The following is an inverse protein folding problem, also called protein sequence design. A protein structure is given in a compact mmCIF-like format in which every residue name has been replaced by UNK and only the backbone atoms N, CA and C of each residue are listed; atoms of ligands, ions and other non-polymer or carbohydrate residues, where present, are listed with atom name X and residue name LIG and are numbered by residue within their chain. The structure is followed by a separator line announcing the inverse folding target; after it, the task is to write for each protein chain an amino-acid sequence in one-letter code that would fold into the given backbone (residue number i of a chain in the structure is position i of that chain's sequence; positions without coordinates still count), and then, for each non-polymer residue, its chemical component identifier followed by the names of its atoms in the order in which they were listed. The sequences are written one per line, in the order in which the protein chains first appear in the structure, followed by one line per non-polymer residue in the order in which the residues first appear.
data_IF_142573411811
#
_entry.id   IF_142573411811
#
_cell.length_a   1.000
_cell.length_b   1.000
_cell.length_c   1.000
_cell.angle_alpha   90.00
_cell.angle_beta   90.00
_cell.angle_gamma   90.00
#
_symmetry.space_group_name_H-M   'P 1'
#
loop_
_entity.id
_entity.type
_entity.pdbx_description
1 polymer ?
#
# COMPACT_ATOMS: atom_id res chain seq x y z
N UNK A 1 -99.85 -16.38 183.82
CA UNK A 1 -98.40 -16.68 184.22
C UNK A 1 -97.79 -16.88 183.01
N UNK A 2 -96.62 -15.81 182.71
CA UNK A 2 -95.12 -16.26 182.48
C UNK A 2 -94.94 -17.73 181.69
N UNK A 3 -94.14 -17.87 180.54
CA UNK A 3 -93.43 -17.15 180.21
C UNK A 3 -92.94 -17.13 178.92
N UNK A 4 -91.67 -16.64 178.25
CA UNK A 4 -91.27 -16.85 176.95
C UNK A 4 -91.37 -15.91 175.80
N UNK A 5 -90.84 -14.88 174.99
CA UNK A 5 -89.41 -14.69 175.24
C UNK A 5 -88.27 -15.78 173.85
N UNK A 6 -88.46 -15.36 173.16
CA UNK A 6 -87.57 -15.27 172.29
C UNK A 6 -88.15 -15.58 170.43
N UNK A 7 -88.02 -14.28 169.83
CA UNK A 7 -87.45 -14.28 168.43
C UNK A 7 -87.98 -13.01 167.69
N UNK A 8 -86.78 -11.65 167.89
CA UNK A 8 -86.99 -10.51 167.34
C UNK A 8 -85.81 -10.93 165.85
N UNK A 9 -86.09 -9.76 164.72
CA UNK A 9 -84.90 -10.12 164.11
C UNK A 9 -85.04 -10.26 162.72
N UNK A 10 -85.99 -10.99 161.85
CA UNK A 10 -85.79 -11.07 160.55
C UNK A 10 -86.52 -11.08 159.17
N UNK A 11 -87.53 -10.92 159.69
CA UNK A 11 -88.49 -10.51 158.52
C UNK A 11 -88.64 -8.92 157.85
N UNK A 12 -88.20 -7.65 158.49
CA UNK A 12 -88.10 -6.17 157.98
C UNK A 12 -86.82 -5.88 156.96
N UNK A 13 -85.43 -7.06 157.19
CA UNK A 13 -84.42 -6.89 156.38
C UNK A 13 -84.19 -6.95 154.94
N UNK A 14 -85.74 -8.21 154.21
CA UNK A 14 -86.04 -8.66 153.24
C UNK A 14 -86.42 -8.03 151.85
N UNK A 15 -86.75 -6.91 152.39
CA UNK A 15 -88.06 -5.73 151.66
C UNK A 15 -87.02 -4.50 150.76
N UNK A 16 -85.84 -4.33 151.62
CA UNK A 16 -85.17 -2.93 151.44
C UNK A 16 -83.98 -3.45 150.89
N UNK A 17 -83.21 -4.72 150.66
CA UNK A 17 -82.48 -4.97 150.31
C UNK A 17 -82.26 -5.76 148.76
N UNK A 18 -83.74 -5.53 148.23
CA UNK A 18 -84.07 -5.86 146.75
C UNK A 18 -84.49 -4.81 145.90
N UNK A 19 -84.59 -3.50 146.54
CA UNK A 19 -84.43 -2.30 146.02
C UNK A 19 -83.73 -1.67 145.07
N UNK A 20 -82.46 -1.40 146.50
CA UNK A 20 -81.49 -0.90 145.87
C UNK A 20 -80.38 -1.51 144.94
N UNK A 21 -80.61 -2.88 145.18
CA UNK A 21 -79.49 -3.91 144.31
C UNK A 21 -80.41 -3.17 142.86
N UNK A 22 -81.61 -3.53 142.66
CA UNK A 22 -82.18 -2.82 141.15
C UNK A 22 -81.84 -1.97 140.66
N UNK A 23 -81.59 -0.97 141.55
CA UNK A 23 -81.09 0.80 141.11
C UNK A 23 -79.84 0.59 140.89
N UNK A 24 -78.57 0.08 141.69
CA UNK A 24 -77.34 -0.24 140.96
C UNK A 24 -77.10 -1.01 140.22
N UNK A 25 -78.05 -2.21 139.55
CA UNK A 25 -76.97 -2.77 138.25
C UNK A 25 -77.68 -2.21 136.90
N UNK A 26 -78.83 -1.74 136.80
CA UNK A 26 -79.31 -0.88 135.92
C UNK A 26 -78.59 0.11 134.98
N UNK A 27 -77.85 0.72 135.53
CA UNK A 27 -76.89 1.69 134.62
C UNK A 27 -76.00 1.23 134.08
N UNK A 28 -75.23 -0.02 135.13
CA UNK A 28 -74.49 -0.71 134.55
C UNK A 28 -74.31 -1.93 133.82
N UNK A 29 -75.99 -2.37 133.62
CA UNK A 29 -76.18 -3.04 132.65
C UNK A 29 -76.58 -2.65 131.40
N UNK A 30 -76.77 -1.19 130.98
CA UNK A 30 -76.92 -0.50 130.30
C UNK A 30 -75.94 0.08 129.85
N UNK A 31 -74.61 0.86 130.92
CA UNK A 31 -73.61 0.60 130.00
C UNK A 31 -72.93 -0.21 129.88
N UNK A 32 -72.90 -1.79 130.00
CA UNK A 32 -72.43 -3.02 129.79
C UNK A 32 -73.12 -3.42 128.01
N UNK A 33 -74.11 -2.90 127.85
CA UNK A 33 -74.91 -3.35 126.54
C UNK A 33 -75.16 -2.01 125.54
N UNK A 34 -74.09 -0.59 126.29
CA UNK A 34 -73.87 0.31 125.37
C UNK A 34 -72.44 -0.20 124.66
N UNK A 35 -71.28 -0.79 126.04
CA UNK A 35 -69.94 -1.20 125.40
C UNK A 35 -70.22 -2.41 124.55
N UNK A 36 -70.84 -3.14 124.53
CA UNK A 36 -71.30 -4.30 123.63
C UNK A 36 -71.65 -4.04 122.65
N UNK A 37 -72.47 -2.96 122.21
CA UNK A 37 -73.00 -2.69 121.29
C UNK A 37 -72.40 -1.49 120.54
N UNK A 38 -71.24 -0.58 120.69
CA UNK A 38 -69.82 -0.33 120.39
C UNK A 38 -68.51 -1.30 120.04
N UNK A 39 -68.59 -1.92 120.76
CA UNK A 39 -67.27 -3.19 120.24
C UNK A 39 -68.57 -4.15 119.11
N UNK A 40 -69.23 -4.56 119.17
CA UNK A 40 -70.63 -5.05 117.72
C UNK A 40 -69.85 -4.20 116.61
N UNK A 41 -69.96 -3.17 116.68
CA UNK A 41 -69.73 -1.80 115.68
C UNK A 41 -68.55 -2.18 115.08
N UNK A 42 -67.46 -2.09 116.59
CA UNK A 42 -65.92 -2.18 115.65
C UNK A 42 -65.83 -3.63 115.22
N UNK A 43 -66.15 -4.42 115.58
CA UNK A 43 -65.81 -5.52 115.35
C UNK A 43 -66.45 -6.00 113.59
N UNK A 44 -67.92 -5.22 113.32
CA UNK A 44 -68.51 -5.16 112.15
C UNK A 44 -67.47 -4.60 111.25
N UNK A 45 -67.22 -3.38 111.85
CA UNK A 45 -66.15 -2.24 110.99
C UNK A 45 -64.72 -3.08 110.39
N UNK A 46 -64.05 -3.77 111.26
CA UNK A 46 -62.73 -4.49 110.95
C UNK A 46 -63.49 -5.74 110.26
N UNK A 47 -64.21 -6.07 110.41
CA UNK A 47 -64.74 -7.11 109.48
C UNK A 47 -64.79 -6.54 107.57
N UNK A 48 -65.30 -6.01 107.62
CA UNK A 48 -65.71 -4.92 106.48
C UNK A 48 -64.34 -5.03 106.24
N UNK A 49 -63.59 -4.34 106.67
CA UNK A 49 -61.69 -3.87 106.10
C UNK A 49 -61.06 -5.36 105.94
N UNK A 50 -61.04 -6.40 106.58
CA UNK A 50 -60.66 -7.76 106.43
C UNK A 50 -61.11 -7.89 105.42
N UNK A 51 -62.49 -8.04 104.58
CA UNK A 51 -62.69 -8.43 103.52
C UNK A 51 -62.83 -7.97 102.48
N UNK A 52 -61.93 -6.22 102.25
CA UNK A 52 -61.34 -5.77 101.58
C UNK A 52 -60.17 -5.49 101.21
N UNK A 53 -59.20 -6.26 102.43
CA UNK A 53 -57.89 -6.27 102.44
C UNK A 53 -58.10 -7.50 101.47
N UNK A 54 -58.44 -8.84 102.37
CA UNK A 54 -58.47 -9.81 101.38
C UNK A 54 -59.00 -9.92 100.00
N UNK A 55 -59.77 -9.30 99.49
CA UNK A 55 -60.15 -9.22 98.17
C UNK A 55 -58.78 -8.58 97.20
N UNK A 56 -58.18 -7.22 98.03
CA UNK A 56 -57.27 -6.41 97.43
C UNK A 56 -55.83 -7.63 97.55
N UNK A 57 -56.13 -8.38 98.18
CA UNK A 57 -54.52 -9.15 98.14
C UNK A 57 -54.85 -10.42 97.06
N UNK A 58 -56.25 -10.93 97.12
CA UNK A 58 -56.73 -11.40 95.68
C UNK A 58 -56.17 -11.09 94.55
N UNK A 59 -56.62 -9.80 94.18
CA UNK A 59 -56.39 -8.81 93.18
C UNK A 59 -55.21 -8.77 92.92
N UNK A 60 -53.96 -8.31 94.01
CA UNK A 60 -52.55 -8.35 93.73
C UNK A 60 -52.18 -9.77 93.18
N UNK A 61 -52.53 -11.02 94.12
CA UNK A 61 -51.90 -11.89 93.76
C UNK A 61 -52.32 -12.56 91.72
N UNK A 62 -53.33 -12.36 91.68
CA UNK A 62 -54.03 -12.43 90.41
C UNK A 62 -52.51 -11.07 89.05
N UNK A 63 -52.49 -10.15 89.78
CA UNK A 63 -51.64 -9.62 88.76
C UNK A 63 -50.20 -10.30 89.10
N UNK A 64 -49.64 -10.28 89.99
CA UNK A 64 -48.47 -10.77 89.94
C UNK A 64 -48.16 -12.17 89.49
N UNK A 65 -48.97 -12.94 88.90
CA UNK A 65 -49.21 -14.01 88.01
C UNK A 65 -49.27 -13.69 87.04
N UNK A 66 -49.60 -12.82 86.34
CA UNK A 66 -50.17 -12.09 85.18
C UNK A 66 -48.85 -11.76 84.69
N UNK A 67 -48.00 -11.04 85.49
CA UNK A 67 -46.88 -10.26 85.36
C UNK A 67 -45.97 -11.43 85.43
N UNK A 68 -45.71 -12.34 85.78
CA UNK A 68 -44.99 -13.65 86.25
C UNK A 68 -44.71 -14.68 84.67
N UNK A 69 -46.10 -14.30 84.17
CA UNK A 69 -45.99 -14.79 82.81
C UNK A 69 -45.94 -14.78 81.80
N UNK A 70 -45.57 -13.25 81.68
CA UNK A 70 -45.77 -12.24 80.85
C UNK A 70 -44.06 -12.31 80.81
N UNK A 71 -43.67 -11.92 82.10
CA UNK A 71 -41.73 -11.96 82.10
C UNK A 71 -41.40 -13.17 81.51
N UNK A 72 -41.62 -14.21 81.87
CA UNK A 72 -41.08 -16.02 81.49
C UNK A 72 -41.38 -15.58 79.90
N UNK A 73 -42.40 -14.79 79.46
CA UNK A 73 -42.08 -14.95 77.70
C UNK A 73 -41.64 -14.28 77.24
N UNK A 74 -41.53 -13.04 77.77
CA UNK A 74 -40.61 -12.09 77.48
C UNK A 74 -38.96 -12.64 77.06
N UNK A 75 -38.42 -13.24 78.24
CA UNK A 75 -37.28 -13.76 78.61
C UNK A 75 -36.51 -14.81 77.91
N UNK A 76 -37.80 -15.90 77.62
CA UNK A 76 -37.37 -16.36 76.40
C UNK A 76 -37.70 -15.93 75.06
N UNK A 77 -38.41 -14.69 74.65
CA UNK A 77 -38.24 -14.35 73.29
C UNK A 77 -36.61 -13.30 73.23
N UNK A 78 -36.12 -12.74 74.38
CA UNK A 78 -34.55 -12.37 74.21
C UNK A 78 -34.00 -13.70 74.01
N UNK A 79 -33.72 -14.56 74.57
CA UNK A 79 -33.17 -15.63 74.38
C UNK A 79 -32.64 -16.02 73.07
N UNK A 80 -33.97 -16.20 72.52
CA UNK A 80 -34.56 -16.20 70.78
C UNK A 80 -33.71 -15.15 69.81
N UNK A 81 -34.16 -13.77 70.59
CA UNK A 81 -33.46 -12.36 69.65
C UNK A 81 -31.74 -13.06 69.93
N UNK A 82 -31.14 -12.89 70.70
CA UNK A 82 -29.80 -13.31 71.17
C UNK A 82 -29.44 -14.65 70.31
N UNK A 83 -29.70 -15.58 70.29
CA UNK A 83 -29.44 -16.31 68.58
C UNK A 83 -29.45 -16.01 67.46
N UNK A 84 -30.04 -15.36 67.64
CA UNK A 84 -30.19 -14.90 66.27
C UNK A 84 -29.31 -13.64 65.69
N UNK A 85 -28.99 -13.06 66.82
CA UNK A 85 -28.05 -12.11 66.63
C UNK A 85 -26.72 -12.93 66.61
N UNK A 86 -26.17 -13.96 67.32
CA UNK A 86 -25.06 -14.53 67.08
C UNK A 86 -25.12 -14.77 65.91
N UNK A 87 -26.11 -15.89 65.24
CA UNK A 87 -25.61 -16.58 63.89
C UNK A 87 -25.76 -15.16 62.42
N UNK A 88 -26.25 -13.88 62.93
CA UNK A 88 -26.26 -12.92 62.01
C UNK A 88 -24.75 -12.59 62.17
N UNK A 89 -24.02 -12.40 63.45
CA UNK A 89 -22.26 -11.94 63.68
C UNK A 89 -21.80 -12.66 62.67
N UNK A 90 -22.11 -13.86 63.24
CA UNK A 90 -21.27 -14.96 62.48
C UNK A 90 -21.32 -14.73 60.73
N UNK A 91 -22.46 -14.61 60.24
CA UNK A 91 -22.43 -15.10 58.80
C UNK A 91 -21.67 -13.54 58.38
N UNK A 92 -22.00 -12.10 59.37
CA UNK A 92 -20.86 -11.26 59.03
C UNK A 92 -19.65 -11.00 59.22
N UNK A 93 -19.52 -11.69 59.87
CA UNK A 93 -17.48 -11.86 60.03
C UNK A 93 -17.40 -12.90 59.06
N UNK A 94 -17.74 -13.93 58.46
CA UNK A 94 -17.33 -14.72 57.54
C UNK A 94 -17.66 -14.23 55.83
N UNK A 95 -18.23 -12.90 55.91
CA UNK A 95 -18.75 -12.16 54.48
C UNK A 95 -17.79 -11.21 54.26
N UNK A 96 -17.43 -10.61 55.86
CA UNK A 96 -15.95 -9.80 55.88
C UNK A 96 -14.86 -10.38 55.69
N UNK A 97 -14.40 -11.62 55.94
CA UNK A 97 -12.93 -12.29 55.45
C UNK A 97 -13.07 -12.82 54.00
N UNK A 98 -14.31 -13.20 53.43
CA UNK A 98 -14.18 -13.20 52.25
C UNK A 98 -14.51 -12.02 51.53
N UNK A 99 -15.10 -10.47 51.69
CA UNK A 99 -14.51 -9.40 50.81
C UNK A 99 -12.81 -9.06 50.98
N UNK A 100 -12.44 -9.38 51.87
CA UNK A 100 -11.14 -8.86 52.63
C UNK A 100 -10.00 -9.79 52.05
N UNK A 101 -10.48 -11.25 51.46
CA UNK A 101 -9.64 -12.35 50.80
C UNK A 101 -9.97 -11.26 49.07
N UNK A 102 -11.09 -11.35 48.59
CA UNK A 102 -11.33 -10.88 47.44
C UNK A 102 -10.30 -10.05 47.09
N UNK A 103 -10.53 -9.06 47.80
CA UNK A 103 -9.74 -7.53 47.82
C UNK A 103 -7.98 -7.41 47.69
N UNK A 104 -7.88 -8.74 48.23
CA UNK A 104 -6.53 -8.91 48.65
C UNK A 104 -6.09 -9.48 46.83
N UNK A 105 -7.17 -10.64 46.39
CA UNK A 105 -6.69 -11.12 44.85
C UNK A 105 -6.71 -10.22 43.95
N UNK A 106 -7.90 -9.42 43.84
CA UNK A 106 -7.89 -8.29 43.46
C UNK A 106 -6.54 -7.07 43.14
N UNK A 107 -5.78 -7.17 44.21
CA UNK A 107 -4.56 -6.18 44.51
C UNK A 107 -3.78 -7.07 43.79
N UNK A 108 -3.47 -8.41 44.00
CA UNK A 108 -2.71 -9.02 42.75
C UNK A 108 -2.66 -9.40 41.75
N UNK A 109 -3.72 -9.63 41.05
CA UNK A 109 -3.84 -9.71 39.85
C UNK A 109 -3.81 -8.40 39.16
N UNK A 110 -3.78 -7.30 39.48
CA UNK A 110 -3.85 -5.87 39.27
C UNK A 110 -2.50 -5.73 38.83
N UNK A 111 -1.36 -5.88 39.75
CA UNK A 111 0.13 -5.91 39.68
C UNK A 111 0.70 -6.64 38.70
N UNK A 112 0.12 -8.36 38.98
CA UNK A 112 0.16 -8.93 37.98
C UNK A 112 0.25 -8.28 36.13
N UNK A 113 -1.13 -8.20 36.27
CA UNK A 113 -1.63 -7.20 34.95
C UNK A 113 -0.76 -5.83 34.72
N UNK A 114 -0.30 -5.34 35.70
CA UNK A 114 0.68 -4.31 35.28
C UNK A 114 1.86 -4.53 34.81
N UNK A 115 2.61 -5.51 35.38
CA UNK A 115 3.72 -6.33 35.49
C UNK A 115 3.61 -6.73 33.89
N UNK A 116 2.70 -7.74 33.51
CA UNK A 116 2.60 -8.43 31.87
C UNK A 116 2.70 -6.67 31.15
N UNK A 117 1.79 -6.10 31.47
CA UNK A 117 1.59 -4.68 30.40
C UNK A 117 3.24 -3.90 30.14
N UNK A 118 3.60 -3.70 30.95
CA UNK A 118 5.51 -3.22 31.10
C UNK A 118 6.12 -4.19 30.17
N UNK A 119 6.16 -5.54 30.42
CA UNK A 119 6.83 -6.27 29.75
C UNK A 119 6.97 -6.65 28.14
N UNK A 120 5.25 -6.27 28.06
CA UNK A 120 5.03 -6.18 26.37
C UNK A 120 5.66 -4.74 25.98
N UNK A 121 5.66 -3.91 27.10
CA UNK A 121 5.67 -2.51 26.16
C UNK A 121 7.17 -2.33 25.81
N UNK A 122 8.18 -2.92 26.92
CA UNK A 122 9.40 -2.85 26.48
C UNK A 122 10.09 -3.89 25.70
N UNK A 123 9.18 -5.46 25.18
CA UNK A 123 9.21 -6.30 24.16
C UNK A 123 8.77 -5.58 22.51
N UNK A 124 7.81 -4.61 22.89
CA UNK A 124 7.42 -4.13 21.71
C UNK A 124 8.04 -2.54 21.77
N UNK A 125 8.57 -2.13 22.24
CA UNK A 125 9.57 -1.14 21.65
C UNK A 125 10.97 -1.61 20.92
N UNK A 126 11.62 -2.53 21.78
CA UNK A 126 12.72 -3.42 21.25
C UNK A 126 12.79 -4.07 19.53
N UNK A 127 11.19 -4.65 19.60
CA UNK A 127 11.07 -5.39 18.55
C UNK A 127 10.65 -3.65 17.24
N UNK A 128 10.20 -3.05 17.55
CA UNK A 128 10.15 -1.73 16.78
C UNK A 128 11.84 -1.09 16.26
N UNK A 129 12.26 -0.93 17.29
CA UNK A 129 13.84 -0.51 16.91
C UNK A 129 14.81 -1.57 15.70
N UNK A 130 14.20 -3.44 16.08
CA UNK A 130 14.96 -4.12 15.29
C UNK A 130 14.46 -4.08 14.03
N UNK A 131 12.93 -3.57 13.80
CA UNK A 131 12.21 -3.21 12.68
C UNK A 131 12.99 -2.27 11.61
N UNK A 132 13.14 -0.95 12.29
CA UNK A 132 13.86 0.16 11.63
C UNK A 132 15.18 -0.01 11.51
N UNK A 133 15.95 -0.64 12.27
CA UNK A 133 17.17 -1.47 12.16
C UNK A 133 17.09 -2.00 10.65
N UNK A 134 16.09 -3.05 9.89
CA UNK A 134 15.97 -3.77 9.00
C UNK A 134 15.68 -3.08 7.98
N UNK A 135 14.75 -1.81 8.26
CA UNK A 135 14.47 -1.37 6.86
C UNK A 135 15.55 0.10 6.87
N UNK A 136 16.83 0.32 7.43
CA UNK A 136 17.37 1.15 7.04
C UNK A 136 18.96 0.05 6.25
N UNK A 137 18.66 -0.81 7.22
CA UNK A 137 20.37 -1.69 6.69
C UNK A 137 18.95 -2.18 4.62
N UNK A 138 17.90 -2.69 4.97
CA UNK A 138 17.64 -3.13 3.74
C UNK A 138 17.70 -1.72 2.49
N UNK A 139 17.62 -0.04 2.92
CA UNK A 139 17.50 1.01 2.68
C UNK A 139 19.21 1.18 2.01
N UNK A 140 20.17 0.71 2.77
CA UNK A 140 21.69 0.63 2.52
C UNK A 140 21.91 0.26 1.65
N UNK A 141 21.89 -1.06 1.63
CA UNK A 141 21.58 -2.34 0.34
C UNK A 141 20.86 -2.36 -1.13
N UNK A 142 19.76 -1.49 -1.04
CA UNK A 142 19.03 -0.92 -2.38
C UNK A 142 20.02 0.15 -2.55
N UNK A 143 20.57 1.07 -2.00
CA UNK A 143 21.22 2.38 -2.41
C UNK A 143 22.68 1.40 -2.65
N UNK A 144 23.22 0.70 -2.04
CA UNK A 144 24.66 -0.06 -2.81
C UNK A 144 24.28 -0.57 -3.99
N UNK A 145 23.63 -1.60 -4.05
CA UNK A 145 23.04 -1.74 -5.59
C UNK A 145 22.70 -1.51 -6.55
N UNK A 146 22.13 -0.52 -6.26
CA UNK A 146 21.66 0.24 -7.34
C UNK A 146 23.02 1.48 -7.95
N UNK A 147 24.14 1.72 -7.21
CA UNK A 147 25.55 2.39 -7.14
C UNK A 147 25.91 1.08 -7.90
N UNK A 148 25.96 -0.39 -8.29
CA UNK A 148 26.91 -1.06 -8.72
C UNK A 148 27.03 -0.76 -9.77
N UNK A 149 28.31 -1.15 -10.61
CA UNK A 149 28.74 -0.51 -12.20
C UNK A 149 27.57 -1.78 -13.24
N UNK A 150 27.37 -2.94 -12.71
CA UNK A 150 26.47 -3.54 -13.22
C UNK A 150 24.90 -3.31 -13.40
N UNK A 151 24.22 -2.63 -12.39
CA UNK A 151 22.88 -1.96 -12.69
C UNK A 151 22.93 -0.36 -13.26
N UNK A 152 23.99 0.28 -12.72
CA UNK A 152 24.10 1.63 -14.05
C UNK A 152 24.37 1.34 -15.44
N UNK A 153 25.40 0.07 -16.10
CA UNK A 153 25.45 -0.34 -17.24
C UNK A 153 23.82 -0.83 -17.29
N UNK A 154 23.58 -2.04 -16.73
CA UNK A 154 22.10 -2.39 -17.06
C UNK A 154 21.26 -1.13 -17.70
N UNK A 155 21.12 -0.20 -16.80
CA UNK A 155 20.09 1.45 -16.85
C UNK A 155 20.22 1.87 -17.86
N UNK A 156 21.57 2.17 -18.56
CA UNK A 156 22.12 2.32 -19.66
C UNK A 156 21.36 1.85 -21.16
N UNK A 157 21.61 0.48 -20.45
CA UNK A 157 21.88 -0.37 -21.82
C UNK A 157 20.06 -0.61 -22.06
N UNK A 158 18.79 -0.79 -21.27
CA UNK A 158 17.71 -0.23 -20.93
C UNK A 158 17.27 0.79 -21.63
N UNK A 159 17.81 2.22 -21.47
CA UNK A 159 18.23 3.03 -22.24
C UNK A 159 18.22 3.44 -23.68
N UNK A 160 19.25 3.06 -24.26
CA UNK A 160 19.46 2.39 -25.71
C UNK A 160 18.47 1.64 -26.59
N UNK A 161 18.25 0.97 -25.69
CA UNK A 161 17.80 -0.04 -26.28
C UNK A 161 15.77 0.41 -26.75
N UNK A 162 15.45 0.98 -25.08
CA UNK A 162 14.39 2.04 -25.97
C UNK A 162 13.99 3.30 -27.14
N UNK A 163 15.41 3.89 -27.01
CA UNK A 163 15.42 5.12 -27.94
C UNK A 163 16.21 4.11 -29.07
N UNK A 164 16.65 2.77 -29.34
CA UNK A 164 16.49 2.21 -30.81
C UNK A 164 15.15 1.44 -31.07
N UNK A 165 14.39 1.13 -30.25
CA UNK A 165 13.35 0.74 -30.70
C UNK A 165 12.24 1.81 -31.18
N UNK A 166 11.98 3.03 -30.39
CA UNK A 166 11.57 4.67 -30.97
C UNK A 166 12.31 4.39 -32.25
N UNK A 167 13.40 5.27 -32.61
CA UNK A 167 13.78 5.36 -34.14
C UNK A 167 13.48 4.12 -34.81
N UNK A 168 13.37 2.60 -34.62
CA UNK A 168 13.05 1.59 -35.55
C UNK A 168 11.77 2.23 -35.90
N UNK A 169 10.72 2.02 -35.54
CA UNK A 169 9.26 2.43 -34.94
C UNK A 169 9.53 3.76 -36.03
N UNK A 170 9.91 5.09 -35.90
CA UNK A 170 10.30 6.37 -36.57
C UNK A 170 10.51 5.61 -38.33
N UNK A 171 11.51 5.09 -38.39
CA UNK A 171 11.87 4.73 -39.55
C UNK A 171 11.11 3.75 -40.79
N UNK A 172 10.32 2.70 -39.84
CA UNK A 172 9.45 1.86 -40.41
C UNK A 172 8.26 2.53 -40.66
N UNK A 173 7.52 4.11 -40.05
CA UNK A 173 6.66 4.93 -40.53
C UNK A 173 7.15 5.39 -41.59
N UNK A 174 8.33 5.99 -41.57
CA UNK A 174 8.95 6.85 -42.84
C UNK A 174 9.06 5.87 -43.69
N UNK A 175 9.70 4.56 -43.79
CA UNK A 175 9.39 4.22 -45.01
C UNK A 175 8.46 3.29 -45.39
N UNK A 176 7.39 3.52 -44.97
CA UNK A 176 5.73 3.09 -45.13
C UNK A 176 5.12 4.49 -45.77
N UNK A 177 5.41 5.76 -45.49
CA UNK A 177 4.63 6.25 -46.05
C UNK A 177 5.82 6.91 -47.36
N UNK A 178 5.19 6.91 -48.68
CA UNK A 178 5.05 7.66 -49.70
C UNK A 178 6.04 8.99 -50.07
N UNK A 179 5.71 9.45 -48.81
CA UNK A 179 6.07 11.29 -48.29
C UNK A 179 6.98 11.04 -47.44
N UNK A 180 7.37 10.24 -47.11
CA UNK A 180 8.53 9.88 -45.37
C UNK A 180 9.91 10.49 -46.99
N UNK A 181 10.84 11.01 -45.76
CA UNK A 181 11.86 11.78 -45.82
C UNK A 181 13.17 11.19 -46.69
N UNK A 182 13.32 9.52 -46.46
CA UNK A 182 13.91 8.64 -47.52
C UNK A 182 13.37 8.83 -48.67
N UNK A 183 11.71 7.91 -48.36
CA UNK A 183 11.50 7.76 -49.70
C UNK A 183 10.87 9.02 -51.09
N UNK A 184 11.34 10.17 -50.47
CA UNK A 184 11.11 11.78 -51.20
C UNK A 184 12.98 11.67 -51.62
N UNK A 185 13.67 11.59 -50.84
CA UNK A 185 14.98 11.87 -51.22
C UNK A 185 15.39 10.18 -52.51
N UNK A 186 15.06 9.59 -52.32
CA UNK A 186 15.04 8.15 -53.16
C UNK A 186 14.21 8.67 -54.53
N UNK A 187 13.21 9.30 -54.76
CA UNK A 187 12.42 9.96 -55.58
C UNK A 187 13.12 10.99 -56.46
N UNK A 188 13.54 11.90 -55.10
CA UNK A 188 14.02 13.09 -56.27
C UNK A 188 15.81 12.51 -56.83
N UNK A 189 16.59 11.55 -56.85
CA UNK A 189 17.42 11.37 -57.32
C UNK A 189 17.02 9.95 -58.45
N UNK A 190 16.14 9.41 -58.47
CA UNK A 190 15.62 8.58 -59.15
C UNK A 190 14.87 9.53 -60.64
N UNK A 191 14.60 10.63 -60.58
CA UNK A 191 13.94 11.69 -61.49
C UNK A 191 15.34 12.43 -61.67
N UNK A 192 16.50 12.91 -60.73
CA UNK A 192 17.85 13.68 -61.72
C UNK A 192 17.77 12.63 -62.39
N UNK A 193 18.53 11.00 -62.35
CA UNK A 193 19.09 10.05 -63.26
C UNK A 193 18.12 10.28 -64.33
N UNK A 194 16.83 10.25 -64.19
CA UNK A 194 16.20 9.98 -65.44
C UNK A 194 16.04 11.22 -66.13
N UNK A 195 16.03 12.31 -65.73
CA UNK A 195 16.69 13.74 -66.54
C UNK A 195 18.07 13.80 -67.60
N UNK A 196 18.90 12.96 -66.90
CA UNK A 196 20.35 13.02 -66.88
C UNK A 196 20.47 11.97 -68.35
N UNK A 197 19.53 10.80 -67.60
CA UNK A 197 19.38 9.91 -69.02
C UNK A 197 19.27 10.43 -70.37
N UNK A 198 18.00 10.90 -70.41
CA UNK A 198 16.94 12.05 -71.21
C UNK A 198 18.24 12.62 -72.46
N UNK A 199 19.20 13.53 -71.17
CA UNK A 199 19.89 14.50 -71.93
C UNK A 199 21.05 13.71 -72.61
N UNK A 200 21.61 12.82 -72.24
CA UNK A 200 22.39 11.57 -73.17
C UNK A 200 22.06 11.26 -74.63
N UNK A 201 20.93 10.25 -73.91
CA UNK A 201 20.16 10.10 -75.24
C UNK A 201 19.99 10.99 -76.28
N UNK A 202 19.45 12.25 -75.97
CA UNK A 202 19.42 13.30 -76.70
C UNK A 202 20.99 13.77 -77.57
N UNK A 203 21.88 13.83 -76.81
CA UNK A 203 23.66 14.14 -77.15
C UNK A 203 23.98 13.18 -78.19
N UNK A 204 23.62 11.56 -78.01
CA UNK A 204 23.84 10.69 -78.45
C UNK A 204 23.55 10.58 -79.81
N UNK A 205 22.02 10.62 -79.75
CA UNK A 205 21.08 11.06 -81.23
C UNK A 205 21.77 12.40 -82.33
N UNK A 206 21.97 13.33 -81.49
CA UNK A 206 22.94 14.51 -82.13
C UNK A 206 24.29 13.90 -82.84
N UNK A 207 25.15 13.35 -81.69
CA UNK A 207 26.25 12.59 -82.37
C UNK A 207 25.87 11.77 -83.61
N UNK A 208 24.99 10.77 -83.67
CA UNK A 208 25.16 9.90 -84.67
C UNK A 208 24.27 10.61 -85.47
N UNK A 209 23.82 11.55 -86.04
CA UNK A 209 23.00 12.53 -86.68
C UNK A 209 24.55 13.08 -87.94
N UNK A 210 25.32 13.83 -86.83
CA UNK A 210 26.59 14.37 -87.50
C UNK A 210 27.87 13.24 -87.82
N UNK A 211 27.60 11.90 -87.41
CA UNK A 211 28.77 10.94 -88.01
C UNK A 211 27.94 10.16 -89.26
N UNK A 212 26.86 10.54 -89.54
CA UNK A 212 25.83 10.10 -90.96
C UNK A 212 26.26 11.31 -91.61
N UNK A 213 26.15 12.43 -91.21
CA UNK A 213 26.93 13.39 -92.22
C UNK A 213 28.34 13.37 -92.25
N UNK A 214 28.92 13.31 -91.25
CA UNK A 214 30.63 12.99 -91.89
C UNK A 214 31.03 11.39 -93.25
N UNK A 215 30.56 11.08 -92.73
CA UNK A 215 29.75 9.38 -93.47
C UNK A 215 29.71 9.42 -95.32
N UNK A 216 29.22 10.83 -95.26
CA UNK A 216 28.31 11.21 -96.45
C UNK A 216 29.27 12.18 -97.64
N UNK A 217 30.02 13.00 -95.73
CA UNK A 217 31.38 14.06 -97.08
C UNK A 217 32.24 13.28 -97.33
N UNK A 218 32.79 12.01 -96.18
CA UNK A 218 33.93 11.17 -97.04
C UNK A 218 33.87 10.36 -98.21
N UNK A 219 32.56 10.16 -97.98
CA UNK A 219 32.40 9.27 -99.41
C UNK A 219 32.24 10.32 -100.61
N UNK A 220 31.75 11.21 -100.68
CA UNK A 220 31.94 12.47 -101.53
C UNK A 220 33.58 12.54 -102.15
N UNK A 221 34.00 12.92 -100.98
CA UNK A 221 35.90 13.34 -100.90
C UNK A 221 36.56 11.67 -101.51
N UNK A 222 35.67 10.76 -100.95
CA UNK A 222 36.26 9.34 -101.47
C UNK A 222 36.21 9.22 -103.11
N UNK A 223 35.34 9.65 -103.49
CA UNK A 223 34.97 9.35 -105.25
C UNK A 223 35.93 10.70 -106.07
N UNK A 224 35.96 11.61 -105.01
CA UNK A 224 36.46 12.91 -105.84
C UNK A 224 38.04 12.55 -106.26
N UNK A 225 38.75 12.21 -105.06
CA UNK A 225 40.25 11.47 -104.74
C UNK A 225 40.25 10.36 -105.91
N UNK A 226 38.93 9.50 -106.09
CA UNK A 226 39.23 8.62 -107.42
C UNK A 226 39.29 9.08 -108.86
N UNK A 227 37.99 10.25 -108.93
CA UNK A 227 38.50 10.96 -110.16
C UNK A 227 39.60 11.64 -110.42
N UNK A 228 40.38 12.45 -109.46
CA UNK A 228 41.61 13.06 -109.54
C UNK A 228 42.64 11.89 -109.74
N UNK A 229 43.03 10.68 -109.27
CA UNK A 229 44.04 9.65 -109.10
C UNK A 229 43.65 9.18 -110.83
N UNK A 230 42.73 8.86 -111.61
CA UNK A 230 42.65 8.60 -112.74
C UNK A 230 42.58 9.80 -113.77
N UNK A 231 42.48 11.01 -113.31
CA UNK A 231 43.31 11.78 -114.54
C UNK A 231 44.71 11.96 -114.44
N UNK A 232 45.05 11.86 -113.19
CA UNK A 232 46.53 11.91 -112.87
C UNK A 232 47.35 10.76 -113.40
N UNK A 233 46.56 9.60 -113.38
CA UNK A 233 47.44 8.59 -114.21
C UNK A 233 47.38 8.63 -115.49
N UNK A 234 46.34 8.83 -116.26
CA UNK A 234 46.15 9.15 -117.34
C UNK A 234 47.33 10.25 -118.23
N UNK A 235 47.55 11.34 -117.08
CA UNK A 235 48.78 12.30 -117.55
C UNK A 235 49.79 11.59 -117.53
N UNK A 236 50.72 10.82 -116.40
CA UNK A 236 51.88 10.08 -116.20
C UNK A 236 51.47 9.02 -117.46
N UNK A 237 50.74 8.20 -117.67
CA UNK A 237 50.67 7.50 -118.76
C UNK A 237 50.94 8.29 -119.82
N UNK A 238 50.36 9.38 -120.65
CA UNK A 238 50.64 10.19 -121.65
C UNK A 238 52.48 10.70 -121.68
N UNK A 239 52.60 11.46 -120.83
CA UNK A 239 53.61 11.94 -120.05
C UNK A 239 55.01 10.63 -120.05
N UNK A 240 54.62 9.38 -119.56
CA UNK A 240 55.71 8.37 -120.39
C UNK A 240 55.77 7.99 -122.06
N UNK A 241 54.76 8.23 -122.41
CA UNK A 241 54.36 7.56 -123.78
C UNK A 241 55.40 8.75 -124.90
N UNK A 242 55.05 10.57 -124.26
CA UNK A 242 55.98 11.46 -124.76
C UNK A 242 57.59 11.11 -124.41
N UNK A 243 57.95 10.63 -123.06
CA UNK A 243 59.53 10.36 -122.74
C UNK A 243 60.11 9.36 -123.71
N UNK A 244 59.12 8.39 -123.99
CA UNK A 244 59.79 7.05 -124.69
C UNK A 244 59.77 6.83 -125.92
N UNK A 245 58.58 8.26 -126.54
CA UNK A 245 58.87 8.66 -128.09
C UNK A 245 60.39 9.71 -128.18
N UNK A 246 60.80 10.47 -127.58
CA UNK A 246 61.98 10.87 -127.33
C UNK A 246 63.10 10.30 -127.29
N UNK A 247 63.31 8.95 -126.27
CA UNK A 247 63.96 8.08 -126.17
C UNK A 247 64.21 7.59 -127.52
N UNK A 248 63.73 7.45 -128.16
CA UNK A 248 63.34 6.35 -129.33
C UNK A 248 64.30 7.14 -130.51
N UNK A 249 63.34 8.25 -130.53
CA UNK A 249 64.02 9.51 -131.80
C UNK A 249 65.66 9.51 -130.81
N UNK A 250 66.02 9.73 -129.77
CA UNK A 250 67.69 10.10 -129.38
C UNK A 250 67.94 8.71 -129.95
N UNK A 251 67.68 7.49 -130.15
CA UNK A 251 68.67 6.59 -130.02
C UNK A 251 68.97 5.95 -131.63
N UNK A 252 67.70 6.91 -132.31
CA UNK A 252 67.81 6.99 -134.00
C UNK A 252 68.83 8.15 -134.28
N UNK A 253 69.04 9.12 -134.10
CA UNK A 253 69.84 10.27 -133.82
C UNK A 253 70.78 9.90 -134.31
N UNK A 254 71.22 8.98 -132.99
CA UNK A 254 72.80 8.56 -132.11
C UNK A 254 73.24 7.68 -133.43
N UNK A 255 72.13 6.70 -134.09
CA UNK A 255 72.48 5.56 -134.98
C UNK A 255 72.68 6.13 -136.41
N UNK A 256 71.86 7.33 -136.93
CA UNK A 256 72.22 8.03 -138.10
C UNK A 256 73.57 8.48 -138.04
N UNK A 257 73.82 9.54 -136.63
CA UNK A 257 75.00 10.22 -136.46
C UNK A 257 76.16 9.21 -136.85
N UNK A 258 76.33 7.65 -135.97
CA UNK A 258 77.19 7.11 -136.26
C UNK A 258 77.24 6.35 -137.95
N UNK A 259 76.43 6.35 -138.43
CA UNK A 259 76.38 5.69 -139.63
C UNK A 259 76.78 6.66 -140.66
N UNK A 260 76.81 8.21 -140.68
CA UNK A 260 77.08 9.21 -141.48
C UNK A 260 78.22 9.45 -141.15
N UNK A 261 79.14 9.28 -139.68
CA UNK A 261 80.77 8.92 -138.99
C UNK A 261 81.46 7.95 -140.06
N UNK A 262 80.37 6.97 -139.91
CA UNK A 262 81.00 5.67 -140.63
C UNK A 262 81.27 5.71 -142.10
N UNK A 263 80.42 6.34 -142.91
CA UNK A 263 80.09 6.90 -145.02
C UNK A 263 81.50 8.00 -144.47
N UNK A 264 81.63 8.94 -143.62
CA UNK A 264 82.40 9.77 -143.67
C UNK A 264 84.01 9.64 -143.50
N UNK A 265 83.99 8.46 -143.13
CA UNK A 265 85.01 7.72 -142.37
C UNK A 265 85.89 6.77 -143.95
N UNK A 266 84.70 6.20 -144.35
CA UNK A 266 85.08 5.51 -145.87
C UNK A 266 85.02 5.86 -147.04
N UNK A 267 84.47 7.75 -147.08
CA UNK A 267 84.99 8.61 -147.86
C UNK A 267 86.02 9.60 -147.87
N UNK A 268 87.10 9.22 -146.48
CA UNK A 268 88.35 9.80 -146.63
C UNK A 268 89.02 8.84 -146.85
N UNK A 269 88.72 7.36 -146.85
CA UNK A 269 89.56 6.28 -147.01
C UNK A 269 89.65 6.41 -148.84
N UNK A 270 88.64 6.67 -149.64
CA UNK A 270 88.65 6.53 -150.79
C UNK A 270 89.47 7.98 -151.51
N UNK A 271 89.24 9.28 -150.78
CA UNK A 271 90.33 10.37 -151.23
C UNK A 271 91.76 10.18 -151.09
N UNK A 272 92.30 9.05 -150.31
CA UNK A 272 93.98 8.92 -150.20
C UNK A 272 94.58 8.28 -150.83
N UNK A 273 94.32 7.64 -152.28
CA UNK A 273 95.12 6.57 -152.99
C UNK A 273 94.30 6.93 -154.62
N UNK A 274 94.92 7.92 -154.84
CA UNK A 274 95.14 7.82 -156.36
C UNK A 274 95.98 8.93 -157.17
N UNK A 275 97.25 8.84 -156.72
CA UNK A 275 98.07 9.55 -157.29
C UNK A 275 99.43 8.82 -157.33
N UNK A 276 99.55 8.10 -158.17
CA UNK A 276 100.83 7.53 -159.06
C UNK A 276 100.63 6.45 -160.02
N UNK A 277 100.54 6.86 -161.23
CA UNK A 277 100.28 6.12 -162.27
C UNK A 277 99.40 5.66 -163.35
N UNK A 278 99.06 6.32 -163.88
CA UNK A 278 98.60 6.85 -165.61
C UNK A 278 98.96 7.63 -166.36
N UNK A 279 100.14 7.77 -166.94
CA UNK A 279 100.19 8.28 -168.14
C UNK A 279 100.22 6.65 -169.17
N UNK A 280 98.77 6.74 -169.43
CA UNK A 280 98.53 7.05 -171.40
C UNK A 280 97.55 7.34 -171.22
#
# INVERSE_FOLDING_TARGET
RRGEEDNKNEKEKNKVNKKETMKEIKPVVKQVAEQQHSQASEIEKSKTVLFQLQAKFQELEKEMDSILLETKKTEREIYLQDDAIEATKYHCENLEAQVRALYSENLKLRHDAETVQEEFEITFARNNEYREKIKAHKHLFWEMESKMPVMIELAKKKAVVKQLKTKKEDLMHDLRNPEGSVIKQVQEEIALLKREITTLKECINKKADFLEEEKKMHAKLRKEIEVQNKRYDAILKRLHCQLNKLHSNKRQWHWNIQQLEKKAAELRKCLGVVELQSSI
#
